data_IF_486902540159
#
_entry.id   IF_486902540159
#
_cell.length_a   1.000
_cell.length_b   1.000
_cell.length_c   1.000
_cell.angle_alpha   90.00
_cell.angle_beta   90.00
_cell.angle_gamma   90.00
#
_symmetry.space_group_name_H-M   'P 1'
#
loop_
_entity.id
_entity.type
_entity.pdbx_description
1 polymer ?
#
# COMPACT_ATOMS: atom_id res chain seq x y z
N UNK A 1 42.70 9.95 -29.01
CA UNK A 1 42.74 8.53 -28.02
C UNK A 1 43.76 9.01 -27.52
N UNK A 2 43.67 9.33 -25.91
CA UNK A 2 44.64 9.26 -24.83
C UNK A 2 45.20 7.99 -24.65
N UNK A 3 46.54 7.85 -24.57
CA UNK A 3 46.86 6.11 -24.46
C UNK A 3 46.67 5.89 -23.36
N UNK A 4 46.36 4.39 -23.13
CA UNK A 4 46.19 3.60 -21.92
C UNK A 4 47.78 3.94 -20.55
N UNK A 5 48.89 4.56 -20.53
CA UNK A 5 49.37 4.92 -20.00
C UNK A 5 49.08 6.18 -19.18
N UNK A 6 48.53 7.22 -20.22
CA UNK A 6 47.85 8.15 -19.69
C UNK A 6 46.79 7.97 -18.82
N UNK A 7 46.03 6.77 -18.78
CA UNK A 7 44.84 6.67 -18.20
C UNK A 7 45.05 6.12 -17.00
N UNK A 8 46.05 5.33 -16.91
CA UNK A 8 46.45 4.76 -15.55
C UNK A 8 47.05 6.32 -14.77
N UNK A 9 47.82 7.06 -15.23
CA UNK A 9 48.48 8.11 -14.50
C UNK A 9 47.34 9.20 -14.32
N UNK A 10 46.30 8.97 -15.04
CA UNK A 10 44.99 10.01 -14.62
C UNK A 10 44.32 9.33 -13.05
N UNK A 11 44.37 8.14 -13.12
CA UNK A 11 43.97 7.32 -11.91
C UNK A 11 44.96 7.64 -11.06
N UNK A 12 46.00 7.49 -10.97
CA UNK A 12 47.30 7.59 -10.38
C UNK A 12 47.20 6.05 -9.74
N UNK A 13 47.56 5.40 -11.10
CA UNK A 13 47.77 3.95 -10.78
C UNK A 13 48.82 3.73 -11.72
N UNK A 14 49.92 2.38 -11.40
CA UNK A 14 50.73 2.32 -11.85
C UNK A 14 50.75 1.16 -13.48
N UNK A 15 50.84 1.56 -14.59
CA UNK A 15 50.67 0.57 -15.91
C UNK A 15 50.37 -0.93 -15.52
N UNK A 16 49.23 -1.18 -15.73
CA UNK A 16 48.90 -2.80 -15.67
C UNK A 16 48.08 -3.15 -14.15
N UNK A 17 47.79 -2.39 -12.98
CA UNK A 17 47.02 -2.43 -12.56
C UNK A 17 45.67 -2.81 -12.85
N UNK A 18 45.41 -3.72 -11.80
CA UNK A 18 43.74 -4.99 -11.64
C UNK A 18 42.35 -3.95 -11.73
N UNK A 19 41.53 -4.71 -12.47
CA UNK A 19 40.04 -4.21 -12.52
C UNK A 19 39.78 -3.06 -11.26
N UNK A 20 40.11 -4.06 -9.65
CA UNK A 20 39.91 -3.71 -8.55
C UNK A 20 40.23 -2.12 -8.37
N UNK A 21 41.65 -2.34 -8.48
CA UNK A 21 42.06 -1.28 -8.34
C UNK A 21 42.12 0.02 -8.94
N UNK A 22 41.68 -0.46 -10.14
CA UNK A 22 41.20 1.24 -11.48
C UNK A 22 39.97 1.85 -10.65
N UNK A 23 38.95 0.83 -10.12
CA UNK A 23 37.67 0.77 -9.72
C UNK A 23 37.51 1.85 -8.43
N UNK A 24 38.76 1.34 -7.33
CA UNK A 24 38.85 2.01 -5.94
C UNK A 24 39.75 2.85 -6.56
N UNK A 25 40.41 2.97 -7.26
CA UNK A 25 41.04 4.78 -7.55
C UNK A 25 40.27 5.96 -8.14
N UNK A 26 39.36 5.11 -8.98
CA UNK A 26 38.12 6.42 -9.79
C UNK A 26 36.96 6.37 -8.52
N UNK A 27 36.56 5.70 -7.31
CA UNK A 27 36.01 5.95 -6.46
C UNK A 27 36.37 7.17 -5.95
N UNK A 28 37.56 6.99 -5.34
CA UNK A 28 38.60 8.54 -4.71
C UNK A 28 38.30 9.39 -5.06
N UNK A 29 39.07 9.28 -6.41
CA UNK A 29 38.87 10.65 -7.30
C UNK A 29 37.48 11.17 -7.44
N UNK A 30 36.37 10.07 -7.73
CA UNK A 30 35.22 10.54 -8.31
C UNK A 30 34.25 11.79 -7.14
N UNK A 31 34.80 11.05 -5.49
CA UNK A 31 34.29 11.33 -4.36
C UNK A 31 34.98 13.12 -4.67
N UNK A 32 36.44 12.91 -5.02
CA UNK A 32 36.95 14.48 -3.99
C UNK A 32 36.69 15.72 -5.63
N UNK A 33 36.21 15.08 -6.75
CA UNK A 33 36.20 16.06 -7.76
C UNK A 33 34.63 16.05 -8.51
N UNK A 34 33.51 15.37 -7.41
CA UNK A 34 32.26 15.13 -7.64
C UNK A 34 31.85 16.99 -8.04
N UNK A 35 31.15 17.01 -8.86
CA UNK A 35 30.62 18.37 -9.24
C UNK A 35 29.89 19.20 -7.78
N UNK A 36 28.46 18.15 -7.79
CA UNK A 36 28.21 18.37 -6.53
C UNK A 36 28.91 18.69 -5.36
N UNK A 37 30.03 18.39 -5.15
CA UNK A 37 30.82 18.12 -3.57
C UNK A 37 31.91 19.23 -4.00
N UNK A 38 32.81 19.61 -4.88
CA UNK A 38 33.85 20.16 -5.27
C UNK A 38 33.22 21.66 -5.84
N UNK A 39 32.15 21.59 -6.69
CA UNK A 39 31.86 22.52 -7.40
C UNK A 39 31.73 22.80 -8.85
N UNK A 40 31.53 23.44 -9.85
CA UNK A 40 31.22 23.74 -11.05
C UNK A 40 33.26 23.69 -11.78
N UNK A 41 34.22 24.29 -10.94
CA UNK A 41 35.14 24.31 -11.78
C UNK A 41 36.34 23.14 -11.80
N UNK A 42 35.81 21.81 -11.07
CA UNK A 42 35.95 20.56 -11.07
C UNK A 42 35.71 19.66 -12.23
N UNK A 43 34.43 19.94 -12.97
CA UNK A 43 33.51 19.58 -14.42
C UNK A 43 35.03 18.89 -15.30
N UNK A 44 35.78 19.73 -15.23
CA UNK A 44 36.19 19.29 -16.78
C UNK A 44 37.49 18.01 -16.00
N UNK A 45 37.66 18.21 -14.75
CA UNK A 45 38.85 17.33 -14.27
C UNK A 45 37.77 15.79 -14.13
N UNK A 46 36.25 16.02 -13.86
CA UNK A 46 35.34 14.83 -13.43
C UNK A 46 35.61 14.42 -15.02
N UNK A 47 35.76 15.23 -15.72
CA UNK A 47 35.30 14.40 -17.21
C UNK A 47 36.57 13.51 -17.82
N UNK A 48 37.84 14.22 -17.25
CA UNK A 48 39.11 13.79 -17.36
C UNK A 48 39.16 12.01 -16.84
N UNK A 49 38.56 12.08 -15.77
CA UNK A 49 38.77 10.74 -14.61
C UNK A 49 37.72 9.73 -15.26
N UNK A 50 36.58 10.33 -15.60
CA UNK A 50 35.33 9.42 -16.42
C UNK A 50 36.23 8.74 -17.48
N UNK A 51 36.68 9.32 -18.57
CA UNK A 51 37.34 9.06 -20.00
C UNK A 51 38.65 8.09 -19.14
N UNK A 52 39.44 8.64 -18.58
CA UNK A 52 40.21 7.34 -18.49
C UNK A 52 39.68 6.15 -17.44
N UNK A 53 38.36 6.01 -16.79
CA UNK A 53 38.08 4.94 -16.28
C UNK A 53 37.32 3.72 -17.37
N UNK A 54 36.94 4.65 -18.58
CA UNK A 54 36.34 4.28 -19.59
C UNK A 54 37.00 3.17 -20.42
N UNK A 55 38.18 3.74 -21.08
CA UNK A 55 39.40 3.14 -21.41
C UNK A 55 40.15 1.96 -21.08
N UNK A 56 40.28 2.21 -19.66
CA UNK A 56 40.79 1.12 -18.70
C UNK A 56 40.19 -0.24 -18.39
N UNK A 57 38.57 0.21 -17.97
CA UNK A 57 37.24 -0.76 -18.37
C UNK A 57 37.64 -2.20 -19.11
N UNK A 58 37.27 -0.61 -20.97
CA UNK A 58 37.46 -1.24 -21.74
C UNK A 58 38.68 -2.67 -22.52
N UNK A 59 39.87 -1.64 -22.17
CA UNK A 59 41.01 -2.83 -22.53
C UNK A 59 40.98 -3.34 -21.35
N UNK A 60 40.93 -3.58 -19.86
CA UNK A 60 40.87 -4.49 -19.51
C UNK A 60 40.01 -5.91 -19.54
N UNK A 61 38.71 -5.38 -19.91
CA UNK A 61 37.35 -6.74 -20.71
C UNK A 61 38.34 -7.16 -22.04
N UNK A 62 38.70 -6.39 -22.40
CA UNK A 62 39.66 -6.70 -24.44
C UNK A 62 40.17 -8.04 -23.85
N UNK A 63 40.90 -7.39 -22.64
CA UNK A 63 42.48 -8.49 -22.27
C UNK A 63 41.71 -9.56 -21.40
N UNK A 64 40.53 -9.73 -20.94
CA UNK A 64 40.24 -11.38 -20.27
C UNK A 64 39.77 -11.84 -21.42
N UNK A 65 38.84 -11.07 -22.59
CA UNK A 65 38.09 -11.96 -23.75
C UNK A 65 39.49 -12.66 -24.44
N UNK A 66 40.44 -11.96 -24.84
CA UNK A 66 41.92 -12.23 -25.97
C UNK A 66 42.80 -13.99 -25.00
N UNK A 67 42.47 -14.06 -23.67
CA UNK A 67 42.88 -15.44 -22.84
C UNK A 67 42.10 -16.49 -23.83
N UNK A 68 41.02 -16.35 -24.47
CA UNK A 68 39.85 -18.01 -24.40
C UNK A 68 40.17 -18.01 -25.77
N UNK A 69 40.66 -19.54 -25.61
CA UNK A 69 41.09 -20.79 -27.27
C UNK A 69 40.23 -20.10 -28.32
N UNK A 70 40.49 -20.46 -29.66
CA UNK A 70 39.92 -19.69 -30.96
C UNK A 70 39.13 -20.69 -31.29
N UNK A 71 37.94 -20.75 -31.36
CA UNK A 71 37.16 -20.81 -32.96
C UNK A 71 35.62 -20.34 -32.43
N UNK A 72 34.82 -21.08 -31.40
CA UNK A 72 33.97 -20.60 -30.85
C UNK A 72 33.94 -18.82 -30.58
N UNK A 73 34.71 -18.36 -31.14
CA UNK A 73 35.36 -16.80 -30.05
C UNK A 73 34.61 -15.84 -29.88
N UNK A 74 33.18 -15.51 -31.18
CA UNK A 74 32.29 -14.39 -30.84
C UNK A 74 31.34 -14.91 -29.43
N UNK A 75 30.87 -15.74 -29.80
CA UNK A 75 30.05 -16.31 -28.85
C UNK A 75 30.12 -16.31 -27.36
N UNK A 76 31.23 -17.26 -27.06
CA UNK A 76 32.40 -17.24 -26.22
C UNK A 76 32.54 -15.56 -25.55
N UNK A 77 33.03 -15.25 -26.11
CA UNK A 77 33.43 -13.42 -25.94
C UNK A 77 32.35 -13.01 -25.67
N UNK A 78 31.13 -13.04 -26.37
CA UNK A 78 29.71 -12.46 -25.60
C UNK A 78 29.13 -13.08 -24.74
N UNK A 79 29.55 -14.15 -24.25
CA UNK A 79 28.82 -15.29 -22.76
C UNK A 79 30.16 -14.50 -21.78
N UNK A 80 30.99 -14.70 -22.25
CA UNK A 80 31.97 -14.35 -20.83
C UNK A 80 31.79 -12.29 -20.59
N UNK A 81 31.66 -11.80 -21.42
CA UNK A 81 30.95 -10.17 -21.34
C UNK A 81 29.40 -10.19 -20.45
N UNK A 82 29.00 -11.23 -21.01
CA UNK A 82 27.55 -11.67 -20.11
C UNK A 82 27.77 -11.98 -18.67
N UNK A 83 28.51 -12.92 -18.23
CA UNK A 83 28.97 -13.59 -17.10
C UNK A 83 29.30 -12.25 -16.75
N UNK A 84 30.52 -11.56 -16.61
CA UNK A 84 31.34 -10.35 -16.28
C UNK A 84 29.92 -9.18 -15.93
N UNK A 85 29.73 -9.15 -16.49
CA UNK A 85 28.13 -7.96 -16.19
C UNK A 85 27.12 -8.37 -15.35
N UNK A 86 26.85 -9.97 -15.10
CA UNK A 86 26.01 -10.85 -14.07
C UNK A 86 26.87 -10.46 -13.01
N UNK A 87 28.20 -10.45 -13.00
CA UNK A 87 29.26 -10.50 -11.69
C UNK A 87 29.25 -9.38 -11.18
N UNK A 88 29.30 -8.49 -12.07
CA UNK A 88 29.53 -7.10 -11.42
C UNK A 88 28.05 -6.36 -11.02
N UNK A 89 27.20 -6.76 -11.57
CA UNK A 89 25.89 -6.42 -11.19
C UNK A 89 25.47 -7.29 -9.61
N UNK A 90 26.00 -8.24 -9.42
CA UNK A 90 25.77 -9.04 -8.26
C UNK A 90 26.78 -8.25 -6.91
N UNK A 91 28.00 -7.98 -7.36
CA UNK A 91 29.11 -6.96 -6.46
C UNK A 91 28.12 -5.70 -6.31
N UNK A 92 27.81 -4.81 -7.20
CA UNK A 92 27.06 -3.59 -6.89
C UNK A 92 25.69 -3.75 -5.77
N UNK A 93 25.34 -5.08 -6.36
CA UNK A 93 24.20 -4.90 -5.61
C UNK A 93 24.54 -5.87 -3.54
N UNK A 94 25.33 -6.47 -3.86
CA UNK A 94 25.94 -6.90 -2.58
C UNK A 94 26.17 -6.00 -1.77
N UNK A 95 27.20 -4.52 -2.46
CA UNK A 95 27.79 -3.70 -1.84
C UNK A 95 26.80 -2.78 -1.20
N UNK A 96 25.61 -2.35 -1.79
CA UNK A 96 24.63 -1.82 -1.95
C UNK A 96 24.16 -2.64 -0.58
N UNK A 97 23.49 -3.06 -0.36
CA UNK A 97 23.13 -4.20 0.73
C UNK A 97 23.91 -4.11 2.20
N UNK A 98 25.55 -4.04 1.95
CA UNK A 98 25.80 -3.71 2.65
C UNK A 98 25.92 -2.55 3.46
N UNK A 99 25.93 -1.76 2.57
CA UNK A 99 25.83 -0.11 2.93
C UNK A 99 24.30 0.44 3.62
N UNK A 100 23.60 -0.12 3.04
CA UNK A 100 22.25 -0.34 3.97
C UNK A 100 21.91 -1.60 5.10
N UNK A 101 22.67 -1.77 5.09
CA UNK A 101 23.01 -2.80 6.35
C UNK A 101 23.83 -1.90 7.69
N UNK A 102 24.74 -1.55 7.25
CA UNK A 102 25.64 -0.18 7.95
C UNK A 102 24.83 0.80 8.36
N UNK A 103 24.14 1.58 7.71
CA UNK A 103 22.93 2.60 7.74
C UNK A 103 22.36 1.80 8.75
N UNK A 104 21.37 0.86 8.86
CA UNK A 104 19.99 0.29 9.67
C UNK A 104 21.09 0.33 11.02
N UNK A 105 22.34 -0.13 10.75
CA UNK A 105 22.35 -0.22 12.24
C UNK A 105 23.43 0.99 12.93
N UNK A 106 23.53 1.86 12.24
CA UNK A 106 23.96 3.07 12.88
C UNK A 106 22.94 3.94 13.19
N UNK A 107 21.72 3.50 12.46
CA UNK A 107 20.34 3.86 12.99
C UNK A 107 19.29 3.01 14.33
N UNK A 108 20.91 2.29 14.68
CA UNK A 108 20.43 1.50 15.87
C UNK A 108 19.50 2.19 16.50
N UNK A 109 18.16 1.49 17.08
CA UNK A 109 16.83 1.61 17.73
C UNK A 109 17.07 3.08 19.03
N UNK A 110 17.54 3.97 18.97
CA UNK A 110 16.93 4.81 19.59
C UNK A 110 16.33 6.37 18.95
N UNK A 111 15.82 6.26 17.90
CA UNK A 111 14.22 7.42 17.69
C UNK A 111 13.65 7.08 17.62
N UNK A 112 13.11 7.30 19.07
CA UNK A 112 11.65 7.50 18.91
C UNK A 112 10.66 7.86 17.92
N UNK A 113 10.58 7.13 17.02
CA UNK A 113 9.25 7.37 15.61
C UNK A 113 8.10 8.17 16.24
N UNK A 114 7.76 9.48 16.11
CA UNK A 114 6.64 9.94 16.72
C UNK A 114 5.44 9.41 16.04
N UNK A 115 4.63 9.59 16.28
CA UNK A 115 2.98 9.57 15.90
C UNK A 115 2.99 10.20 14.44
N UNK A 116 3.62 11.60 14.30
CA UNK A 116 3.44 12.54 13.15
C UNK A 116 4.79 11.69 11.91
N UNK A 117 5.73 11.55 12.46
CA UNK A 117 6.35 10.70 11.17
C UNK A 117 5.96 9.24 10.82
N UNK A 118 5.30 9.02 11.61
CA UNK A 118 4.05 7.72 11.02
C UNK A 118 3.31 7.89 10.26
N UNK A 119 2.42 8.72 10.48
CA UNK A 119 1.38 9.21 10.17
C UNK A 119 1.42 9.98 8.79
N UNK A 120 2.90 10.50 8.64
CA UNK A 120 3.53 11.03 7.43
C UNK A 120 3.43 9.97 6.31
N UNK A 121 3.90 8.93 7.17
CA UNK A 121 4.47 7.92 5.75
C UNK A 121 3.36 7.06 5.60
N UNK A 122 2.22 6.96 6.40
CA UNK A 122 1.11 6.35 5.85
C UNK A 122 0.26 6.92 4.72
N UNK A 123 0.53 8.46 4.34
CA UNK A 123 0.10 8.98 3.51
C UNK A 123 1.40 8.70 2.50
N UNK A 124 2.22 8.32 2.18
CA UNK A 124 2.72 7.57 1.11
C UNK A 124 2.32 7.11 -0.20
N UNK A 125 2.30 7.11 -1.46
CA UNK A 125 1.90 6.53 -2.56
C UNK A 125 2.66 4.77 -2.13
N UNK A 126 3.70 4.76 -2.02
CA UNK A 126 4.58 3.35 -1.79
C UNK A 126 3.65 2.10 -1.31
N UNK A 127 3.33 1.65 -1.07
CA UNK A 127 2.70 0.22 0.00
C UNK A 127 3.63 -0.05 0.69
N UNK A 128 5.33 -0.42 0.38
CA UNK A 128 5.83 -0.79 1.28
C UNK A 128 6.49 0.17 2.47
N UNK A 129 6.38 1.64 2.26
CA UNK A 129 6.76 2.86 2.88
C UNK A 129 5.18 3.02 3.74
N UNK A 130 4.10 2.30 3.54
CA UNK A 130 2.93 2.49 4.43
C UNK A 130 3.30 1.23 5.19
N UNK A 131 3.27 0.02 4.98
CA UNK A 131 3.10 -0.96 5.30
C UNK A 131 4.16 -1.26 6.45
N UNK A 132 5.46 -0.74 6.54
CA UNK A 132 6.30 -0.15 7.77
C UNK A 132 6.05 0.39 8.51
N UNK A 133 5.57 1.11 7.82
CA UNK A 133 5.03 2.92 8.97
C UNK A 133 3.89 1.79 10.07
N UNK A 134 2.84 1.00 9.00
CA UNK A 134 1.78 0.49 9.80
C UNK A 134 2.21 -0.46 10.87
N UNK A 135 3.06 -1.24 10.33
CA UNK A 135 3.90 -2.63 11.46
C UNK A 135 4.29 -1.50 12.93
N UNK A 136 4.83 -0.77 12.32
CA UNK A 136 5.28 0.66 13.55
C UNK A 136 4.07 1.10 14.40
N UNK A 137 3.17 1.69 14.10
CA UNK A 137 1.56 1.77 14.60
C UNK A 137 1.11 0.79 15.23
N UNK A 138 1.13 -0.35 14.56
CA UNK A 138 0.84 -1.35 15.42
C UNK A 138 1.44 -1.98 16.88
N UNK A 139 3.33 -1.39 16.77
CA UNK A 139 3.53 -1.40 18.12
C UNK A 139 3.73 -0.61 18.83
N UNK A 140 3.25 0.45 18.28
CA UNK A 140 2.96 1.98 19.71
C UNK A 140 2.38 1.69 20.64
N UNK A 141 2.36 2.45 22.00
CA UNK A 141 1.25 2.57 23.10
C UNK A 141 0.98 3.36 22.92
N UNK A 142 -0.58 3.55 23.56
CA UNK A 142 -1.36 4.34 23.37
C UNK A 142 -0.88 5.45 24.28
N UNK A 143 -1.15 6.91 23.35
CA UNK A 143 -1.10 8.38 24.69
C UNK A 143 -2.57 9.23 24.65
N UNK A 144 -2.70 9.92 24.85
CA UNK A 144 -4.21 10.91 25.05
C UNK A 144 -3.67 12.08 24.07
N UNK A 145 -2.59 12.55 23.57
CA UNK A 145 -1.85 13.58 22.85
C UNK A 145 -2.01 13.20 21.38
N UNK A 146 -1.88 11.83 21.19
CA UNK A 146 -2.89 11.13 19.88
C UNK A 146 -3.99 11.86 19.19
N UNK A 147 -4.82 11.80 19.61
CA UNK A 147 -6.26 11.87 19.67
C UNK A 147 -6.36 12.92 18.35
N UNK A 148 -5.93 14.07 18.98
CA UNK A 148 -6.17 15.24 17.60
C UNK A 148 -5.36 14.97 16.34
N UNK A 149 -3.99 14.78 16.48
CA UNK A 149 -3.12 14.09 15.50
C UNK A 149 -3.58 13.31 14.51
N UNK A 150 -4.42 12.10 15.04
CA UNK A 150 -5.51 10.66 14.23
C UNK A 150 -6.35 11.82 13.74
N UNK A 151 -6.94 12.67 14.28
CA UNK A 151 -7.87 12.92 13.87
C UNK A 151 -7.72 13.54 12.19
N UNK A 152 -6.85 14.51 12.76
CA UNK A 152 -6.17 15.21 11.66
C UNK A 152 -5.38 14.68 9.99
N UNK A 153 -5.31 13.56 10.21
CA UNK A 153 -4.81 12.67 9.20
C UNK A 153 -5.28 11.96 8.85
N UNK A 154 -6.43 11.02 9.67
CA UNK A 154 -7.14 9.99 9.22
C UNK A 154 -7.72 9.80 8.17
N UNK A 155 -8.34 10.88 7.92
CA UNK A 155 -8.97 10.75 5.80
C UNK A 155 -7.75 10.90 5.19
N UNK A 156 -6.64 11.04 4.91
CA UNK A 156 -5.62 11.45 4.14
C UNK A 156 -4.78 9.91 4.13
N UNK A 157 -5.17 9.26 5.21
CA UNK A 157 -4.47 8.01 5.14
C UNK A 157 -5.64 6.63 4.05
N UNK A 158 -4.44 6.36 3.04
CA UNK A 158 -5.43 4.96 2.65
C UNK A 158 -5.42 3.79 3.42
N UNK A 159 -6.78 3.39 3.35
CA UNK A 159 -6.72 2.12 4.26
C UNK A 159 -6.88 1.18 3.69
N UNK A 160 -6.19 0.22 2.56
CA UNK A 160 -5.94 -0.84 2.18
C UNK A 160 -6.16 -2.15 3.04
N UNK A 161 -5.85 -3.20 2.99
CA UNK A 161 -5.42 -4.23 3.91
C UNK A 161 -4.36 -4.54 3.94
N UNK A 162 -3.08 -3.99 4.10
CA UNK A 162 -1.88 -3.84 4.47
C UNK A 162 -2.21 -2.99 5.62
N UNK A 163 -2.32 -1.30 5.75
CA UNK A 163 -2.27 -0.72 6.70
C UNK A 163 -3.30 -0.62 7.45
N UNK A 164 -5.04 -1.39 7.35
CA UNK A 164 -6.18 -1.61 7.87
C UNK A 164 -5.97 -2.24 9.07
N UNK A 165 -5.56 -3.40 9.25
CA UNK A 165 -5.45 -4.42 10.31
C UNK A 165 -4.20 -3.89 11.82
N UNK A 166 -3.23 -3.52 11.25
CA UNK A 166 -2.28 -2.95 12.28
C UNK A 166 -3.01 -1.42 13.03
N UNK A 167 -3.47 -0.49 11.89
CA UNK A 167 -4.57 0.61 12.15
C UNK A 167 -5.55 -0.20 13.46
N UNK A 168 -5.92 -0.67 13.22
CA UNK A 168 -7.48 -1.09 14.14
C UNK A 168 -6.93 -1.89 15.81
N UNK A 169 -5.69 -2.40 15.20
CA UNK A 169 -4.91 -2.98 16.73
C UNK A 169 -4.18 -1.73 17.30
N UNK A 170 -3.99 -0.67 16.85
CA UNK A 170 -3.57 0.34 17.43
C UNK A 170 -5.02 0.76 17.92
N UNK A 171 -5.60 1.38 17.45
CA UNK A 171 -7.07 2.05 17.67
C UNK A 171 -8.18 0.83 18.91
N UNK A 172 -7.62 -0.05 18.98
CA UNK A 172 -7.91 -1.19 19.81
C UNK A 172 -7.26 -0.88 21.19
N UNK A 173 -6.13 -0.25 21.17
CA UNK A 173 -5.80 0.27 22.80
C UNK A 173 -6.40 1.85 23.23
N UNK A 174 -7.13 2.51 21.86
CA UNK A 174 -7.27 4.40 22.50
C UNK A 174 -8.85 3.70 23.36
N UNK A 175 -9.32 4.82 23.83
CA UNK A 175 -10.35 4.55 24.87
C UNK A 175 -11.55 4.87 23.73
N UNK A 176 -12.65 3.80 24.53
CA UNK A 176 -13.91 3.25 23.58
C UNK A 176 -14.57 4.50 22.84
N UNK A 177 -14.91 5.98 23.33
CA UNK A 177 -15.52 7.07 22.64
C UNK A 177 -14.61 7.54 21.47
N UNK A 178 -13.47 7.50 21.65
CA UNK A 178 -12.27 8.10 20.78
C UNK A 178 -12.43 6.84 19.48
N UNK A 179 -12.66 5.89 19.34
CA UNK A 179 -12.64 4.48 19.15
C UNK A 179 -13.84 4.97 17.70
N UNK A 180 -15.63 5.26 18.60
CA UNK A 180 -16.53 5.45 18.36
C UNK A 180 -16.40 6.44 16.93
N UNK A 181 -15.48 7.74 17.75
CA UNK A 181 -15.53 8.88 16.40
C UNK A 181 -14.37 8.73 15.06
N UNK A 182 -13.38 7.66 15.44
CA UNK A 182 -12.63 7.47 14.43
C UNK A 182 -13.14 6.83 13.73
N UNK A 183 -13.89 5.57 13.85
CA UNK A 183 -14.77 4.85 12.65
C UNK A 183 -15.89 5.31 11.81
N UNK A 184 -16.29 6.35 12.74
CA UNK A 184 -17.54 6.98 11.82
C UNK A 184 -16.77 7.57 10.98
N UNK A 185 -15.75 8.37 11.12
CA UNK A 185 -14.62 9.21 10.46
C UNK A 185 -13.90 7.82 9.01
N UNK A 186 -14.11 7.01 9.00
CA UNK A 186 -13.11 6.01 8.28
C UNK A 186 -14.69 5.67 7.37
N UNK A 187 -15.78 5.51 8.10
CA UNK A 187 -16.85 4.90 7.27
C UNK A 187 -17.46 5.96 6.34
N UNK A 188 -17.16 6.98 6.46
CA UNK A 188 -17.24 7.75 5.45
C UNK A 188 -16.80 7.59 3.83
N UNK A 189 -15.52 7.03 3.78
CA UNK A 189 -14.69 6.36 3.06
C UNK A 189 -15.00 4.91 2.39
N UNK A 190 -16.00 4.48 2.76
CA UNK A 190 -16.50 2.65 3.02
C UNK A 190 -16.51 2.38 1.77
N UNK A 191 -17.18 3.61 0.62
CA UNK A 191 -17.35 2.95 -0.72
C UNK A 191 -15.85 3.09 -1.24
N UNK A 192 -14.87 3.46 -1.31
CA UNK A 192 -14.11 3.81 -1.71
C UNK A 192 -12.96 2.12 -1.45
N UNK A 193 -13.31 1.37 -0.60
CA UNK A 193 -12.49 0.36 0.25
C UNK A 193 -13.16 -0.77 -0.51
N UNK A 194 -11.87 -1.83 -0.46
CA UNK A 194 -12.26 -3.07 -1.42
C UNK A 194 -12.95 -3.70 -0.24
N UNK A 195 -13.54 -4.98 -0.20
CA UNK A 195 -14.92 -6.01 0.07
C UNK A 195 -13.92 -6.33 1.84
N UNK A 196 -12.91 -6.99 1.52
CA UNK A 196 -12.13 -7.03 3.01
C UNK A 196 -11.90 -6.56 3.87
N UNK A 197 -11.64 -5.43 3.36
CA UNK A 197 -11.36 -4.14 4.47
C UNK A 197 -12.56 -3.57 4.97
N UNK A 198 -13.75 -3.41 4.15
CA UNK A 198 -15.26 -3.28 4.80
C UNK A 198 -15.41 -4.21 5.73
N UNK A 199 -15.24 -5.76 5.12
CA UNK A 199 -15.99 -6.60 6.53
C UNK A 199 -14.88 -6.65 7.14
N UNK A 200 -13.39 -6.59 7.43
CA UNK A 200 -12.73 -5.96 8.90
C UNK A 200 -13.15 -5.60 9.96
N UNK A 201 -13.32 -4.14 8.99
CA UNK A 201 -13.91 -2.84 9.81
C UNK A 201 -15.44 -3.13 10.27
N UNK A 202 -16.40 -4.30 9.71
CA UNK A 202 -17.77 -3.81 10.32
C UNK A 202 -17.71 -4.56 11.35
N UNK A 203 -16.58 -5.85 11.29
CA UNK A 203 -16.47 -6.43 12.64
C UNK A 203 -16.22 -5.99 13.82
N UNK A 204 -15.03 -5.32 13.99
CA UNK A 204 -13.77 -4.27 14.56
C UNK A 204 -15.52 -3.63 15.22
N UNK A 205 -15.79 -2.64 14.43
CA UNK A 205 -16.90 -1.74 14.93
C UNK A 205 -17.97 -2.29 16.11
N UNK A 206 -17.80 -4.05 14.85
CA UNK A 206 -19.54 -4.51 16.03
C UNK A 206 -19.51 -4.47 17.65
N UNK A 207 -18.15 -4.57 18.07
CA UNK A 207 -17.44 -4.46 19.35
C UNK A 207 -18.33 -3.17 20.36
N UNK A 208 -18.24 -1.71 19.01
CA UNK A 208 -18.64 -0.40 19.27
C UNK A 208 -20.26 -0.08 19.46
N UNK A 209 -20.71 -1.20 18.78
CA UNK A 209 -22.29 -0.95 18.68
C UNK A 209 -22.48 0.59 17.73
N UNK A 210 -22.51 -0.03 16.28
CA UNK A 210 -22.64 0.87 14.75
C UNK A 210 -23.61 1.80 15.39
N UNK A 211 -23.32 3.18 15.19
CA UNK A 211 -24.77 3.98 14.36
C UNK A 211 -25.22 3.76 13.33
N UNK A 212 -26.48 4.06 13.70
CA UNK A 212 -27.43 3.54 11.79
C UNK A 212 -27.01 4.49 10.67
N UNK A 213 -26.31 5.97 11.73
CA UNK A 213 -26.13 6.93 10.22
C UNK A 213 -24.37 6.71 9.88
N UNK A 214 -23.40 5.75 10.56
CA UNK A 214 -22.27 5.64 10.19
C UNK A 214 -22.04 4.44 9.51
N UNK A 215 -23.06 3.44 9.74
CA UNK A 215 -23.56 2.15 8.88
C UNK A 215 -24.00 2.45 7.29
N UNK A 216 -24.56 4.05 7.25
CA UNK A 216 -24.98 4.05 5.58
C UNK A 216 -23.99 3.96 4.32
N UNK A 217 -22.72 4.54 4.73
CA UNK A 217 -21.96 4.27 3.61
C UNK A 217 -21.30 3.05 3.22
N UNK A 218 -21.84 1.66 4.25
CA UNK A 218 -21.73 0.47 3.73
C UNK A 218 -22.51 -0.31 3.02
N UNK A 219 -24.04 0.41 3.24
CA UNK A 219 -25.29 -0.21 2.64
C UNK A 219 -25.37 0.49 1.20
N UNK A 220 -24.61 1.45 0.70
CA UNK A 220 -23.99 1.70 -0.30
C UNK A 220 -23.10 1.31 -0.97
N UNK A 221 -22.55 0.30 -0.76
CA UNK A 221 -21.37 -0.51 -1.31
C UNK A 221 -21.27 -1.38 -2.31
N UNK A 222 -20.71 -1.43 -2.98
CA UNK A 222 -21.01 -2.56 -4.55
C UNK A 222 -21.17 -3.71 -4.09
N UNK A 223 -20.10 -4.27 -3.28
CA UNK A 223 -20.46 -5.73 -2.59
C UNK A 223 -21.73 -6.46 -2.39
N UNK A 224 -22.34 -7.46 -2.14
CA UNK A 224 -23.47 -7.53 -1.86
C UNK A 224 -23.40 -8.11 -0.45
N UNK A 225 -21.78 -8.76 0.34
CA UNK A 225 -21.46 -9.08 0.93
C UNK A 225 -21.57 -8.47 2.37
N UNK A 226 -20.84 -7.35 1.86
CA UNK A 226 -20.79 -5.71 2.88
C UNK A 226 -22.03 -5.59 3.21
N UNK A 227 -22.63 -5.15 2.29
CA UNK A 227 -24.64 -4.82 2.38
C UNK A 227 -24.94 -5.38 3.39
N UNK A 228 -24.82 -7.18 2.97
CA UNK A 228 -25.47 -7.90 3.57
C UNK A 228 -25.01 -8.28 5.29
N UNK A 229 -23.84 -8.12 5.40
CA UNK A 229 -22.97 -7.98 7.13
C UNK A 229 -23.74 -6.37 7.58
N UNK A 230 -23.43 -5.32 6.42
CA UNK A 230 -24.09 -4.07 7.69
C UNK A 230 -25.52 -3.97 7.52
N UNK A 231 -26.50 -4.29 7.03
CA UNK A 231 -27.72 -4.94 7.07
C UNK A 231 -27.73 -5.46 8.50
N UNK A 232 -27.10 -6.68 8.79
CA UNK A 232 -27.51 -8.03 10.07
C UNK A 232 -27.31 -6.87 11.04
N UNK A 233 -26.64 -5.84 10.80
CA UNK A 233 -26.18 -4.70 12.35
C UNK A 233 -27.04 -4.00 12.25
N UNK A 234 -27.87 -3.80 11.86
CA UNK A 234 -28.72 -2.50 11.48
C UNK A 234 -29.68 -2.13 12.46
N UNK A 235 -29.96 -1.74 13.54
CA UNK A 235 -31.03 -1.45 14.78
C UNK A 235 -32.68 -1.86 14.30
N UNK A 236 -32.89 -0.93 13.25
CA UNK A 236 -34.11 -0.71 12.61
C UNK A 236 -34.03 0.09 11.25
N UNK A 237 -34.67 -0.54 10.05
CA UNK A 237 -34.90 -0.02 9.05
C UNK A 237 -35.21 1.64 9.01
N UNK A 238 -35.93 2.42 9.82
CA UNK A 238 -36.59 3.62 9.55
C UNK A 238 -36.06 4.59 9.82
N UNK A 239 -34.50 4.69 10.08
CA UNK A 239 -33.20 5.53 9.89
C UNK A 239 -32.79 5.48 8.88
N UNK A 240 -33.16 4.26 7.84
CA UNK A 240 -32.54 4.50 7.20
C UNK A 240 -33.07 5.35 5.47
N UNK A 241 -32.33 6.32 5.04
CA UNK A 241 -33.03 7.10 3.49
C UNK A 241 -33.94 6.11 2.79
N UNK A 242 -35.01 7.03 2.05
CA UNK A 242 -35.69 6.02 1.15
C UNK A 242 -34.93 6.06 0.06
N UNK A 243 -34.17 6.48 -0.62
CA UNK A 243 -33.21 6.56 -1.51
C UNK A 243 -32.36 5.46 -1.50
N UNK A 244 -31.76 5.12 -0.19
CA UNK A 244 -30.98 3.75 -0.18
C UNK A 244 -31.95 2.56 -0.13
N UNK A 245 -33.22 2.42 0.46
CA UNK A 245 -34.09 1.57 0.46
C UNK A 245 -34.23 1.24 -1.11
N UNK A 246 -34.96 2.13 -1.52
CA UNK A 246 -35.12 1.45 -3.12
C UNK A 246 -33.64 0.82 -3.81
N UNK A 247 -32.89 1.28 -4.13
CA UNK A 247 -31.37 1.01 -4.55
C UNK A 247 -31.09 -0.77 -3.70
N UNK A 248 -31.32 -0.60 -2.40
CA UNK A 248 -31.30 -1.85 -2.00
C UNK A 248 -32.41 -3.38 -2.36
N UNK A 249 -33.61 -2.65 -2.53
CA UNK A 249 -34.32 -3.40 -3.29
C UNK A 249 -34.32 -4.07 -4.71
N UNK A 250 -33.97 -2.80 -5.29
CA UNK A 250 -33.11 -3.18 -6.80
C UNK A 250 -32.29 -4.30 -7.29
N UNK A 251 -31.31 -4.57 -5.90
CA UNK A 251 -30.36 -5.66 -6.15
C UNK A 251 -31.19 -6.98 -5.55
N UNK A 252 -31.50 -7.89 -6.71
CA UNK A 252 -31.97 -9.11 -6.55
C UNK A 252 -31.38 -10.20 -6.15
N UNK A 253 -30.82 -10.06 -5.06
CA UNK A 253 -29.93 -10.99 -4.02
C UNK A 253 -30.53 -11.21 -2.74
N UNK A 254 -30.59 -12.47 -2.79
CA UNK A 254 -31.53 -13.41 -1.17
C UNK A 254 -30.82 -12.51 -0.30
N UNK A 255 -29.35 -12.42 0.28
CA UNK A 255 -28.68 -12.00 1.44
C UNK A 255 -28.75 -10.60 1.62
N UNK A 256 -29.20 -10.13 0.73
CA UNK A 256 -29.64 -8.07 1.02
C UNK A 256 -31.02 -8.30 1.14
N UNK A 257 -32.07 -8.88 0.39
CA UNK A 257 -33.64 -8.85 0.56
C UNK A 257 -34.06 -9.81 1.62
N UNK A 258 -33.60 -10.74 2.02
CA UNK A 258 -34.47 -11.00 3.37
C UNK A 258 -34.01 -10.67 4.64
N UNK A 259 -32.80 -10.64 5.06
CA UNK A 259 -32.42 -9.16 6.04
C UNK A 259 -33.08 -7.87 6.22
N UNK A 260 -33.37 -7.40 4.93
CA UNK A 260 -33.87 -5.94 4.49
C UNK A 260 -35.30 -5.93 4.86
N UNK A 261 -36.17 -6.83 3.89
CA UNK A 261 -37.69 -7.57 4.53
C UNK A 261 -38.19 -7.19 5.81
N UNK A 262 -36.93 -8.51 6.33
CA UNK A 262 -37.59 -8.89 8.27
C UNK A 262 -37.29 -7.56 9.22
N UNK A 263 -36.53 -6.87 8.26
CA UNK A 263 -36.74 -5.39 9.32
C UNK A 263 -37.43 -4.29 8.74
N UNK A 264 -38.05 -4.33 7.61
CA UNK A 264 -39.28 -3.48 7.37
C UNK A 264 -40.71 -2.97 7.82
N UNK A 265 -40.64 -4.96 8.72
CA UNK A 265 -42.01 -4.55 9.48
C UNK A 265 -42.81 -3.49 9.68
N UNK A 266 -41.61 -2.73 10.95
CA UNK A 266 -42.10 -1.62 11.16
C UNK A 266 -42.10 -0.32 10.61
N UNK A 267 -42.26 0.02 9.20
CA UNK A 267 -40.79 0.45 8.52
C UNK A 267 -41.97 1.49 7.84
N UNK A 268 -41.94 2.65 8.64
CA UNK A 268 -42.72 3.93 7.68
C UNK A 268 -42.86 4.21 6.66
N UNK A 269 -41.76 4.12 5.93
CA UNK A 269 -41.42 3.75 4.18
C UNK A 269 -41.96 2.59 3.59
N UNK A 270 -42.74 2.00 4.11
CA UNK A 270 -43.62 0.45 3.14
C UNK A 270 -44.77 0.91 2.73
N UNK A 271 -45.28 1.85 2.78
CA UNK A 271 -46.38 2.62 1.67
C UNK A 271 -45.34 2.62 0.00
N UNK A 272 -44.70 3.36 0.03
CA UNK A 272 -43.41 3.95 -0.90
C UNK A 272 -43.46 2.19 -1.60
N UNK A 273 -42.92 1.25 -0.91
CA UNK A 273 -42.00 0.40 -1.46
C UNK A 273 -43.14 -1.25 -1.53
N UNK A 274 -44.26 -0.91 -1.43
CA UNK A 274 -45.20 -1.80 -1.36
C UNK A 274 -45.42 -2.43 -3.16
N UNK A 275 -45.56 -1.33 -4.41
CA UNK A 275 -45.63 -1.68 -5.18
C UNK A 275 -44.25 -2.93 -5.88
N UNK A 276 -42.85 -2.57 -5.34
CA UNK A 276 -41.54 -3.72 -5.53
C UNK A 276 -41.94 -4.83 -4.79
N UNK A 277 -42.09 -4.84 -3.50
CA UNK A 277 -42.66 -5.71 -2.77
C UNK A 277 -43.49 -7.16 -3.25
N UNK A 278 -44.50 -6.33 -3.41
CA UNK A 278 -46.10 -7.00 -4.81
C UNK A 278 -45.04 -7.89 -5.30
N UNK A 279 -44.02 -7.44 -6.39
CA UNK A 279 -43.60 -7.81 -7.36
C UNK A 279 -42.57 -9.23 -7.59
N UNK A 280 -41.72 -8.79 -6.03
CA UNK A 280 -41.03 -9.79 -5.47
C UNK A 280 -41.34 -11.03 -4.96
N UNK A 281 -42.51 -10.92 -4.31
CA UNK A 281 -43.69 -11.79 -3.49
C UNK A 281 -44.25 -13.09 -5.10
N UNK A 282 -44.40 -12.29 -6.09
CA UNK A 282 -44.65 -13.23 -7.27
C UNK A 282 -43.69 -13.61 -7.93
N UNK A 283 -42.75 -13.05 -8.51
CA UNK A 283 -41.98 -13.44 -9.30
C UNK A 283 -40.55 -13.58 -9.06
N UNK A 284 -40.41 -13.37 -7.80
CA UNK A 284 -38.52 -13.60 -7.25
C UNK A 284 -38.28 -14.91 -7.27
N UNK A 285 -36.85 -15.38 -7.64
CA UNK A 285 -36.25 -16.70 -7.92
C UNK A 285 -36.31 -17.47 -6.29
N UNK A 286 -35.59 -16.72 -5.66
CA UNK A 286 -35.99 -17.19 -4.13
C UNK A 286 -36.76 -17.83 -3.61
N UNK A 287 -37.06 -18.58 -2.92
CA UNK A 287 -38.14 -19.22 -1.88
C UNK A 287 -38.58 -18.62 -0.76
N UNK A 288 -37.00 -18.17 -0.44
CA UNK A 288 -37.17 -16.92 1.23
C UNK A 288 -37.72 -15.30 0.79
N UNK A 289 -36.96 -15.25 -0.19
CA UNK A 289 -37.55 -14.08 -0.85
C UNK A 289 -38.89 -13.56 -0.69
N UNK A 290 -39.36 -14.69 -1.47
CA UNK A 290 -41.10 -14.98 -1.71
C UNK A 290 -41.78 -14.50 -0.51
N UNK A 291 -41.34 -15.74 0.18
CA UNK A 291 -41.95 -15.96 1.82
C UNK A 291 -42.51 -14.53 2.54
N UNK A 292 -40.93 -13.72 2.80
CA UNK A 292 -41.03 -12.87 3.36
C UNK A 292 -41.80 -11.63 2.66
N UNK A 293 -41.83 -11.69 1.18
CA UNK A 293 -42.52 -10.12 0.66
C UNK A 293 -44.19 -10.79 1.16
N UNK A 294 -44.11 -11.89 0.58
CA UNK A 294 -45.89 -12.18 0.82
C UNK A 294 -46.14 -11.85 2.23
N UNK A 295 -45.69 -12.19 3.14
CA UNK A 295 -45.44 -12.22 4.41
C UNK A 295 -46.21 -10.41 4.93
N UNK A 296 -45.08 -9.87 4.49
CA UNK A 296 -45.18 -8.08 4.19
C UNK A 296 -46.47 -7.14 3.60
N UNK A 297 -46.83 -7.96 2.53
CA UNK A 297 -48.20 -7.92 1.99
C UNK A 297 -49.13 -8.46 2.57
N UNK A 298 -49.47 -9.70 3.11
CA UNK A 298 -50.27 -9.53 4.08
C UNK A 298 -50.71 -9.29 5.25
N UNK A 299 -49.59 -8.79 6.12
CA UNK A 299 -49.74 -7.98 7.40
C UNK A 299 -50.25 -6.64 6.96
N UNK A 300 -49.86 -5.89 5.68
CA UNK A 300 -50.03 -4.20 5.39
C UNK A 300 -51.90 -4.55 4.95
N UNK A 301 -52.17 -5.52 4.47
CA UNK A 301 -53.88 -5.55 4.54
C UNK A 301 -54.57 -5.75 5.67
N UNK A 302 -54.32 -5.47 7.22
CA UNK A 302 -54.79 -6.16 8.32
C UNK A 302 -54.85 -5.10 9.57
N UNK A 303 -54.25 -3.95 8.92
CA UNK A 303 -53.40 -2.99 9.61
C UNK A 303 -54.67 -1.83 9.37
#
# INVERSE_FOLDING_TARGET
MKSLEASYEILGLQPGAGFEDVKKAFRRKALLYHPDVAGEGCSLQFQQINEAYAVLKRALIDRFVVNAPSLDSARAAAQARELFIKREIENILQEAQRQLSELIKTMGNDVEVGLSDVLLRLQSRHPVVRFVAACHLGKMKWDVSFMDELMGNISKIALDDVVLEPLLEFLGKAPAHFQSKVMAQIAKGAKDLEEEACIKLLYWGKRLRWETKTLLPFLTHDSNRVVAIALSMLSSADDVPLMVLMSLMERNDEEILVPLLKKMRTNRNLCYLRGRIRELARSHPSLGVRAWAKWLVGDANVG
#
